data_IF_551290086389
#
_entry.id   IF_551290086389
#
_cell.length_a   1.000
_cell.length_b   1.000
_cell.length_c   1.000
_cell.angle_alpha   90.00
_cell.angle_beta   90.00
_cell.angle_gamma   90.00
#
_symmetry.space_group_name_H-M   'P 1'
#
loop_
_entity.id
_entity.type
_entity.pdbx_description
1 polymer ?
#
# COMPACT_ATOMS: atom_id res chain seq x y z
N UNK A 1 6.32 -8.32 32.48
CA UNK A 1 4.90 -9.30 32.40
C UNK A 1 4.54 -8.60 31.01
N UNK A 2 4.93 -9.58 30.01
CA UNK A 2 4.63 -8.85 28.81
C UNK A 2 2.75 -9.46 28.83
N UNK A 3 1.85 -8.36 28.75
CA UNK A 3 0.67 -8.76 28.36
C UNK A 3 0.56 -9.57 27.33
N UNK A 4 -0.57 -10.56 27.71
CA UNK A 4 -0.87 -11.56 26.66
C UNK A 4 -1.67 -10.82 25.28
N UNK A 5 -0.12 -11.13 24.08
CA UNK A 5 -1.05 -10.67 23.07
C UNK A 5 -2.28 -12.22 22.22
N UNK A 6 -3.59 -10.64 22.07
CA UNK A 6 -4.41 -11.53 21.14
C UNK A 6 -3.52 -11.17 20.09
N UNK A 7 -4.27 -12.80 19.08
CA UNK A 7 -3.29 -12.98 17.83
C UNK A 7 -3.47 -11.91 16.49
N UNK A 8 -2.95 -11.63 16.00
CA UNK A 8 -2.69 -10.87 15.23
C UNK A 8 -3.90 -11.06 14.16
N UNK A 9 -4.91 -10.68 13.50
CA UNK A 9 -5.34 -10.97 13.06
C UNK A 9 -4.89 -10.61 11.54
N UNK A 10 -4.41 -11.11 10.54
CA UNK A 10 -4.29 -10.87 9.07
C UNK A 10 -5.26 -9.69 9.00
N UNK A 11 -4.87 -9.14 7.75
CA UNK A 11 -6.07 -8.18 6.91
C UNK A 11 -7.08 -8.59 5.96
N UNK A 12 -7.53 -10.15 6.24
CA UNK A 12 -8.33 -10.68 5.86
C UNK A 12 -8.92 -11.61 7.02
N UNK A 13 -8.76 -11.18 8.33
CA UNK A 13 -9.68 -12.00 9.48
C UNK A 13 -9.28 -13.77 9.61
N UNK A 14 -8.01 -14.01 9.00
CA UNK A 14 -7.68 -15.18 9.23
C UNK A 14 -6.93 -15.20 10.24
N UNK A 15 -7.16 -16.51 11.39
CA UNK A 15 -6.38 -17.13 11.57
C UNK A 15 -5.13 -18.24 11.33
N UNK A 16 -5.39 -18.50 10.16
CA UNK A 16 -4.47 -19.42 9.77
C UNK A 16 -4.20 -19.02 8.08
N UNK A 17 -3.20 -19.43 7.40
CA UNK A 17 -3.73 -20.31 5.88
C UNK A 17 -3.80 -21.45 5.95
N UNK A 18 -4.40 -22.35 5.29
CA UNK A 18 -4.64 -23.58 5.20
C UNK A 18 -3.90 -23.60 3.90
N UNK A 19 -2.61 -24.83 4.35
CA UNK A 19 -1.58 -25.70 3.31
C UNK A 19 -3.04 -26.19 2.27
N UNK A 20 -2.82 -25.65 1.02
CA UNK A 20 -2.75 -26.26 -0.26
C UNK A 20 -3.65 -25.51 -1.39
N UNK A 21 -4.38 -23.93 -0.94
CA UNK A 21 -4.95 -23.22 -1.92
C UNK A 21 -4.11 -22.73 -2.60
N UNK A 22 -4.04 -22.83 -3.83
CA UNK A 22 -3.42 -22.32 -4.92
C UNK A 22 -3.78 -20.82 -5.15
N UNK A 23 -5.13 -20.10 -4.75
CA UNK A 23 -5.37 -18.62 -4.83
C UNK A 23 -5.82 -18.20 -3.61
N UNK A 24 -5.51 -17.19 -3.25
CA UNK A 24 -5.98 -15.72 -2.22
C UNK A 24 -7.33 -16.06 -2.39
N UNK A 25 -7.98 -16.33 -1.17
CA UNK A 25 -9.46 -16.06 -0.90
C UNK A 25 -9.85 -14.37 -2.05
N UNK A 26 -11.17 -14.30 -2.60
CA UNK A 26 -11.27 -13.07 -3.12
C UNK A 26 -11.32 -11.96 -2.47
N UNK A 27 -11.91 -12.42 -1.26
CA UNK A 27 -11.99 -11.21 0.18
C UNK A 27 -10.33 -10.50 0.45
N UNK A 28 -9.57 -11.50 0.77
CA UNK A 28 -8.30 -11.07 1.06
C UNK A 28 -7.69 -9.95 -0.40
N UNK A 29 -8.08 -10.38 -1.70
CA UNK A 29 -7.26 -9.71 -2.14
C UNK A 29 -7.89 -8.10 -2.45
N UNK A 30 -9.10 -8.01 -2.93
CA UNK A 30 -9.70 -6.54 -2.15
C UNK A 30 -9.26 -5.95 -1.13
N UNK A 31 -9.22 -7.19 -0.43
CA UNK A 31 -8.91 -5.88 1.42
C UNK A 31 -7.07 -5.39 1.16
N UNK A 32 -6.33 -5.84 0.53
CA UNK A 32 -5.12 -6.11 0.28
C UNK A 32 -4.86 -4.82 -0.82
N UNK A 33 -5.99 -4.82 -2.07
CA UNK A 33 -5.87 -3.60 -2.84
C UNK A 33 -6.29 -2.03 -2.41
N UNK A 34 -7.04 -1.84 -0.99
CA UNK A 34 -7.65 -1.16 -0.39
C UNK A 34 -6.79 0.16 -0.31
N UNK A 35 -5.77 -0.12 0.32
CA UNK A 35 -4.65 0.93 0.89
C UNK A 35 -3.64 2.03 -0.43
N UNK A 36 -4.04 0.50 -1.67
CA UNK A 36 -3.34 1.27 -3.21
C UNK A 36 -4.88 2.33 -3.89
N UNK A 37 -5.67 2.18 -3.82
CA UNK A 37 -6.60 2.74 -4.00
C UNK A 37 -6.55 3.88 -3.18
N UNK A 38 -6.57 4.33 -2.08
CA UNK A 38 -6.43 5.17 -1.31
C UNK A 38 -5.70 6.11 -1.67
N UNK A 39 -4.28 5.35 -1.68
CA UNK A 39 -2.99 5.98 -1.92
C UNK A 39 -3.53 6.61 -3.73
N UNK A 40 -3.71 5.96 -4.80
CA UNK A 40 -3.78 6.03 -6.00
C UNK A 40 -4.96 7.38 -5.95
N UNK A 41 -6.15 7.68 -5.31
CA UNK A 41 -7.06 8.75 -5.06
C UNK A 41 -6.70 9.65 -4.58
N UNK A 42 -5.82 9.73 -4.20
CA UNK A 42 -3.85 11.21 -4.15
C UNK A 42 -3.76 11.96 -5.29
N UNK A 43 -3.79 10.86 -6.68
CA UNK A 43 -3.67 11.31 -7.77
C UNK A 43 -2.26 11.94 -8.09
N UNK A 44 -1.27 11.98 -6.73
CA UNK A 44 0.22 11.95 -7.25
C UNK A 44 0.91 10.79 -7.40
N UNK A 45 0.33 9.52 -7.82
CA UNK A 45 0.75 7.93 -7.85
C UNK A 45 0.84 7.65 -9.12
N UNK A 46 1.09 6.56 -9.30
CA UNK A 46 1.27 5.83 -10.65
C UNK A 46 -0.66 5.70 -10.75
N UNK A 47 -0.98 5.12 -12.23
CA UNK A 47 -2.13 4.80 -12.48
C UNK A 47 -2.64 3.73 -11.83
N UNK A 48 -3.95 3.53 -11.89
CA UNK A 48 -4.61 2.55 -11.13
C UNK A 48 -4.29 1.20 -12.07
N UNK A 49 -4.26 1.15 -13.39
CA UNK A 49 -3.55 0.13 -14.63
C UNK A 49 -2.41 -0.27 -13.92
N UNK A 50 -1.23 0.70 -13.55
CA UNK A 50 0.37 -0.27 -13.41
C UNK A 50 -0.36 -0.40 -11.85
N UNK A 51 -0.90 -0.47 -10.93
CA UNK A 51 -1.01 -0.93 -9.87
C UNK A 51 -1.60 -2.38 -9.96
N UNK A 52 -2.76 -2.69 -11.09
CA UNK A 52 -3.39 -3.83 -11.12
C UNK A 52 -2.24 -4.96 -12.13
N UNK A 53 -1.55 -4.13 -12.99
CA UNK A 53 -0.62 -5.00 -13.65
C UNK A 53 0.60 -5.39 -12.48
N UNK A 54 1.26 -4.62 -11.99
CA UNK A 54 2.44 -4.76 -11.40
C UNK A 54 2.06 -5.41 -10.25
N UNK A 55 0.73 -5.15 -9.61
CA UNK A 55 0.38 -6.06 -8.55
C UNK A 55 -0.72 -7.67 -8.62
N UNK A 56 -1.16 -7.59 -9.57
CA UNK A 56 -1.64 -9.16 -10.20
C UNK A 56 -3.16 -8.78 -9.72
N UNK A 57 -3.49 -7.68 -9.37
CA UNK A 57 -5.57 -7.57 -9.37
C UNK A 57 -5.45 -7.22 -10.91
N UNK A 58 -7.12 -8.07 -10.76
CA UNK A 58 -8.03 -7.76 -11.81
C UNK A 58 -8.83 -6.87 -11.44
N UNK A 59 -9.19 -5.97 -13.10
CA UNK A 59 -10.15 -4.44 -12.78
C UNK A 59 -11.62 -4.88 -11.67
N UNK A 60 -11.95 -5.71 -11.86
CA UNK A 60 -12.96 -6.44 -11.04
C UNK A 60 -12.36 -6.73 -9.83
N UNK A 61 -11.12 -6.77 -9.23
CA UNK A 61 -10.85 -6.78 -7.70
C UNK A 61 -10.51 -5.33 -7.37
N UNK A 62 -9.88 -4.20 -8.13
CA UNK A 62 -10.00 -3.19 -7.89
C UNK A 62 -11.31 -2.46 -7.51
N UNK A 63 -12.14 -2.31 -8.97
CA UNK A 63 -13.14 -1.87 -8.32
C UNK A 63 -13.80 -2.22 -7.27
N UNK A 64 -14.11 -3.59 -7.25
CA UNK A 64 -14.93 -4.33 -5.58
C UNK A 64 -13.97 -3.43 -4.61
N UNK A 65 -12.77 -3.23 -4.41
CA UNK A 65 -12.28 -2.54 -3.53
C UNK A 65 -12.63 -0.92 -3.52
N UNK A 66 -12.62 -0.25 -4.29
CA UNK A 66 -13.49 1.30 -4.38
C UNK A 66 -14.80 1.21 -4.19
N UNK A 67 -15.36 -0.02 -3.98
CA UNK A 67 -16.58 0.04 -3.98
C UNK A 67 -17.32 0.57 -2.72
N UNK A 68 -16.08 -0.88 -1.59
CA UNK A 68 -16.03 -0.93 -0.23
C UNK A 68 -15.54 0.29 0.34
N UNK A 69 -14.33 1.29 -0.53
CA UNK A 69 -14.25 2.22 -0.07
C UNK A 69 -15.39 3.26 -0.09
N UNK A 70 -15.96 3.63 -0.80
CA UNK A 70 -17.12 4.76 -0.93
C UNK A 70 -18.60 4.01 0.16
N UNK A 71 -18.61 3.18 0.44
CA UNK A 71 -19.63 2.58 0.93
C UNK A 71 -19.02 2.65 2.62
N UNK A 72 -17.93 2.64 3.30
CA UNK A 72 -16.92 3.15 3.87
C UNK A 72 -17.07 4.62 4.04
N UNK A 73 -17.81 5.54 3.34
CA UNK A 73 -17.64 6.89 3.28
C UNK A 73 -15.87 7.40 2.62
N UNK A 74 -15.00 6.59 2.54
CA UNK A 74 -13.57 6.62 2.69
C UNK A 74 -13.24 7.48 1.26
N UNK A 75 -14.02 7.29 -0.10
CA UNK A 75 -14.15 7.71 -1.17
C UNK A 75 -15.24 8.36 -1.65
N UNK A 76 -15.36 9.75 -2.22
CA UNK A 76 -16.59 10.31 -2.84
C UNK A 76 -17.07 9.58 -3.99
N UNK A 77 -18.39 9.77 -4.69
CA UNK A 77 -18.58 9.60 -6.12
C UNK A 77 -17.97 8.97 -7.23
N UNK A 78 -17.39 11.02 -7.05
CA UNK A 78 -16.04 10.87 -8.28
C UNK A 78 -14.73 9.98 -8.05
N UNK A 79 -14.60 8.94 -6.75
CA UNK A 79 -13.52 8.38 -6.65
C UNK A 79 -12.43 9.01 -5.60
N UNK A 80 -12.74 10.49 -5.15
CA UNK A 80 -11.70 11.51 -4.70
C UNK A 80 -11.68 10.80 -3.17
N UNK A 81 -10.94 10.75 -2.41
CA UNK A 81 -10.89 11.00 -0.67
C UNK A 81 -11.70 11.74 -0.24
N UNK A 82 -12.39 11.43 0.60
CA UNK A 82 -13.49 12.34 1.60
C UNK A 82 -12.51 12.88 2.28
N UNK A 83 -12.74 13.39 3.81
CA UNK A 83 -12.07 13.94 4.32
C UNK A 83 -11.57 12.87 5.17
N UNK A 84 -12.31 11.98 5.97
CA UNK A 84 -12.49 10.63 6.83
C UNK A 84 -11.24 9.85 5.79
N UNK A 85 -11.57 9.62 4.64
CA UNK A 85 -10.78 8.90 3.49
C UNK A 85 -9.03 9.38 4.05
N UNK A 86 -8.69 11.13 4.01
CA UNK A 86 -7.38 11.70 3.58
C UNK A 86 -7.28 11.45 5.27
N UNK A 87 -8.20 11.53 6.07
CA UNK A 87 -7.36 11.52 7.75
C UNK A 87 -7.15 9.63 7.71
N UNK A 88 -7.65 8.43 7.74
CA UNK A 88 -7.38 7.70 7.92
C UNK A 88 -6.68 7.10 6.96
N UNK A 89 -6.09 7.58 5.90
CA UNK A 89 -4.82 7.46 5.13
C UNK A 89 -3.76 7.80 5.72
N UNK A 90 -3.52 9.33 6.20
CA UNK A 90 -2.35 9.87 7.25
C UNK A 90 -2.26 8.84 8.24
N UNK A 91 -3.47 8.29 8.97
CA UNK A 91 -2.94 7.78 10.35
C UNK A 91 -2.11 6.58 9.87
N UNK A 92 -2.55 5.81 8.64
CA UNK A 92 -1.77 4.46 8.37
C UNK A 92 -0.98 4.76 7.81
N UNK A 93 -0.08 5.35 6.99
CA UNK A 93 1.01 6.47 7.00
C UNK A 93 1.83 6.47 7.99
N UNK A 94 1.11 7.30 9.06
CA UNK A 94 2.12 7.43 10.47
C UNK A 94 2.36 6.28 11.21
N UNK A 95 1.59 5.17 11.01
CA UNK A 95 1.74 4.18 11.92
C UNK A 95 2.82 3.06 11.10
N UNK A 96 2.55 3.17 9.91
CA UNK A 96 4.03 2.76 9.09
C UNK A 96 5.04 2.93 9.30
N UNK A 97 5.03 4.24 9.21
CA UNK A 97 6.83 5.05 9.99
C UNK A 97 6.69 4.54 11.19
N UNK A 98 5.78 4.44 12.19
CA UNK A 98 6.40 4.26 13.34
C UNK A 98 6.83 2.92 13.39
N UNK A 99 6.11 1.51 13.00
CA UNK A 99 6.17 0.49 12.71
C UNK A 99 7.87 -0.03 12.35
N UNK A 100 8.15 1.08 11.34
CA UNK A 100 9.39 0.51 10.26
C UNK A 100 10.80 1.46 10.85
N UNK A 101 10.38 1.56 12.01
CA UNK A 101 11.50 3.17 12.71
C UNK A 101 12.47 2.10 13.21
N UNK A 102 12.28 1.15 14.02
CA UNK A 102 13.54 0.71 14.48
C UNK A 102 14.46 0.04 13.73
N UNK A 103 14.88 -0.61 12.94
CA UNK A 103 16.18 -1.34 11.97
C UNK A 103 16.79 0.45 11.67
N UNK A 104 15.69 1.73 10.93
CA UNK A 104 16.33 2.41 11.11
C UNK A 104 17.38 3.40 12.32
N UNK A 105 16.66 3.11 13.93
CA UNK A 105 17.13 3.84 14.85
C UNK A 105 18.35 2.86 15.38
N UNK A 106 17.94 1.69 15.11
CA UNK A 106 19.79 0.50 15.30
C UNK A 106 20.66 1.05 14.26
N UNK A 107 20.61 2.09 13.02
CA UNK A 107 21.48 2.33 12.01
C UNK A 107 22.09 3.56 12.53
N UNK A 108 20.90 4.00 13.47
CA UNK A 108 21.43 5.50 13.55
C UNK A 108 21.88 6.48 12.32
N UNK A 109 21.73 7.91 12.29
CA UNK A 109 21.60 8.80 11.46
C UNK A 109 22.80 8.63 10.10
N UNK A 110 24.01 8.70 10.54
CA UNK A 110 24.89 8.39 9.42
C UNK A 110 24.84 7.63 8.48
N UNK A 111 24.33 6.20 9.53
CA UNK A 111 24.31 4.98 8.55
C UNK A 111 23.27 4.67 7.17
N UNK A 112 22.57 5.22 8.54
CA UNK A 112 20.55 5.73 7.43
C UNK A 112 20.95 6.33 6.02
N UNK A 113 22.01 7.49 6.12
CA UNK A 113 22.50 8.48 5.68
C UNK A 113 23.07 7.67 4.16
N UNK A 114 24.43 6.87 4.56
CA UNK A 114 24.69 6.06 3.39
C UNK A 114 23.89 5.01 3.45
N UNK A 115 22.77 4.61 3.84
CA UNK A 115 22.36 3.27 3.13
C UNK A 115 21.57 4.27 1.99
N UNK A 116 21.25 5.72 2.55
CA UNK A 116 20.43 6.36 1.27
C UNK A 116 20.83 6.71 0.24
N UNK A 117 22.06 6.94 0.41
CA UNK A 117 23.20 6.98 -0.72
C UNK A 117 22.98 6.04 -1.81
N UNK A 118 23.07 4.82 -1.49
CA UNK A 118 23.66 3.24 -1.94
C UNK A 118 22.30 2.89 -2.40
N UNK A 119 21.07 3.59 -2.05
CA UNK A 119 19.95 3.11 -2.80
C UNK A 119 19.90 4.22 -3.81
N UNK A 120 19.60 5.16 -3.85
CA UNK A 120 20.11 6.31 -4.47
C UNK A 120 20.60 6.35 -5.81
N UNK A 121 21.64 5.30 -5.65
CA UNK A 121 22.96 5.29 -6.67
C UNK A 121 22.02 3.63 -7.71
N UNK A 122 21.28 3.09 -7.24
CA UNK A 122 20.67 1.98 -7.89
C UNK A 122 18.88 2.55 -8.52
N UNK A 123 18.89 3.57 -7.72
CA UNK A 123 17.38 3.78 -8.32
C UNK A 123 17.71 5.09 -9.47
N UNK A 124 18.93 5.41 -9.85
CA UNK A 124 19.96 6.42 -10.56
C UNK A 124 19.84 5.79 -11.83
N UNK A 125 20.35 4.28 -11.72
CA UNK A 125 20.94 3.52 -12.43
C UNK A 125 19.17 2.82 -13.47
N UNK A 126 18.67 2.65 -12.52
CA UNK A 126 17.02 2.22 -12.79
C UNK A 126 16.21 2.95 -14.06
N UNK A 127 16.49 4.79 -13.20
CA UNK A 127 15.87 5.76 -13.81
C UNK A 127 16.69 6.38 -15.52
N UNK A 128 18.27 5.96 -15.55
CA UNK A 128 18.75 6.07 -16.66
C UNK A 128 18.65 5.01 -17.72
N UNK A 129 17.87 3.66 -17.21
CA UNK A 129 17.75 2.82 -18.03
C UNK A 129 16.00 2.52 -18.56
N UNK A 130 16.14 3.66 -18.22
CA UNK A 130 14.29 4.25 -18.47
C UNK A 130 13.13 2.67 -17.59
N UNK A 131 13.82 2.35 -16.28
CA UNK A 131 13.08 1.55 -15.64
C UNK A 131 11.16 2.31 -15.15
N UNK A 132 11.36 3.54 -15.16
CA UNK A 132 9.87 4.22 -14.46
C UNK A 132 9.40 5.10 -15.97
N UNK A 133 8.17 4.73 -15.76
CA UNK A 133 7.51 5.64 -16.90
C UNK A 133 7.32 7.23 -16.43
N UNK A 134 7.73 7.79 -17.93
CA UNK A 134 7.91 9.44 -17.97
C UNK A 134 6.31 10.17 -17.79
N UNK A 135 5.86 9.02 -18.24
CA UNK A 135 4.24 9.85 -17.83
C UNK A 135 3.24 9.10 -17.74
N UNK A 136 2.79 9.23 -16.28
CA UNK A 136 1.65 7.90 -15.77
C UNK A 136 1.22 8.46 -14.35
N UNK A 137 1.40 9.96 -14.28
CA UNK A 137 0.91 9.95 -12.90
C UNK A 137 -0.39 10.60 -12.72
N UNK A 138 -0.96 10.44 -11.79
CA UNK A 138 -2.92 10.57 -11.93
C UNK A 138 -3.64 9.85 -11.62
N UNK A 139 -4.84 10.21 -10.97
CA UNK A 139 -6.02 8.92 -10.86
C UNK A 139 -6.12 8.31 -12.37
N UNK A 140 -6.43 6.91 -12.39
CA UNK A 140 -6.95 6.35 -13.84
C UNK A 140 -8.19 5.65 -13.43
#
# INVERSE_FOLDING_TARGET
MVPSGAPLQNSCGETSFPPGTPEMPESCSIDQAAPLVLHNATGTTVTSATFMRTRGWSAEQWAAARDRLRERGLLDAAGDLTESGATLRGEAEALTDRLDAAPYDHLGPAATARLTELAGGFTETLRAAGAFPAVHFGKG
#
